data_IF_302970925786
#
_entry.id   IF_302970925786
#
_cell.length_a   1.000
_cell.length_b   1.000
_cell.length_c   1.000
_cell.angle_alpha   90.00
_cell.angle_beta   90.00
_cell.angle_gamma   90.00
#
_symmetry.space_group_name_H-M   'P 1'
#
loop_
_entity.id
_entity.type
_entity.pdbx_description
1 polymer ?
#
# COMPACT_ATOMS: atom_id res chain seq x y z
N UNK A 1 -2.95 32.86 -19.42
CA UNK A 1 -2.33 34.15 -18.07
C UNK A 1 -1.99 33.23 -17.14
N UNK A 2 -0.74 33.58 -16.43
CA UNK A 2 0.03 32.58 -15.33
C UNK A 2 -1.57 32.19 -14.23
N UNK A 3 -1.14 31.00 -13.78
CA UNK A 3 -2.13 30.10 -13.07
C UNK A 3 -2.55 31.09 -11.68
N UNK A 4 -3.06 31.01 -10.76
CA UNK A 4 -3.48 31.50 -9.89
C UNK A 4 -3.41 30.73 -8.87
N UNK A 5 -2.69 30.95 -7.72
CA UNK A 5 -2.15 29.51 -7.13
C UNK A 5 -3.32 29.65 -5.83
N UNK A 6 -4.17 28.74 -5.36
CA UNK A 6 -5.46 28.57 -4.77
C UNK A 6 -4.90 27.32 -3.81
N UNK A 7 -4.66 27.49 -2.78
CA UNK A 7 -4.59 26.70 -1.48
C UNK A 7 -5.82 26.69 -0.58
N UNK A 8 -7.03 25.60 -0.87
CA UNK A 8 -7.87 25.35 -0.09
C UNK A 8 -7.87 24.39 1.12
N UNK A 9 -9.05 24.25 1.88
CA UNK A 9 -9.28 23.13 2.80
C UNK A 9 -9.50 21.74 2.48
N UNK A 10 -8.75 20.33 3.06
CA UNK A 10 -9.22 19.76 3.00
C UNK A 10 -10.46 19.34 2.47
N UNK A 11 -10.26 18.81 1.44
CA UNK A 11 -11.73 18.02 0.78
C UNK A 11 -12.03 16.71 1.07
N UNK A 12 -13.12 16.47 1.45
CA UNK A 12 -13.17 14.91 1.98
C UNK A 12 -13.58 14.11 0.54
N UNK A 13 -13.88 14.72 -0.32
CA UNK A 13 -14.01 13.82 -1.82
C UNK A 13 -12.61 13.47 -2.67
N UNK A 14 -11.68 14.15 -1.98
CA UNK A 14 -10.08 13.53 -2.94
C UNK A 14 -10.10 12.40 -2.97
N UNK A 15 -10.18 11.54 -2.06
CA UNK A 15 -10.22 10.01 -1.84
C UNK A 15 -11.09 9.44 -3.03
N UNK A 16 -12.00 9.99 -3.06
CA UNK A 16 -12.91 9.60 -3.95
C UNK A 16 -12.89 9.79 -5.56
N UNK A 17 -12.36 11.19 -5.47
CA UNK A 17 -11.66 11.43 -6.88
C UNK A 17 -10.46 10.46 -7.40
N UNK A 18 -9.17 10.70 -6.20
CA UNK A 18 -8.42 9.57 -6.86
C UNK A 18 -9.00 8.17 -7.17
N UNK A 19 -9.85 7.43 -6.07
CA UNK A 19 -10.15 6.18 -6.48
C UNK A 19 -10.93 5.97 -8.27
N UNK A 20 -11.26 7.18 -8.21
CA UNK A 20 -11.91 7.04 -9.40
C UNK A 20 -10.95 6.83 -10.89
N UNK A 21 -10.18 8.23 -10.83
CA UNK A 21 -9.31 8.21 -11.55
C UNK A 21 -7.72 7.10 -11.62
N UNK A 22 -7.34 6.53 -10.81
CA UNK A 22 -6.55 5.35 -10.20
C UNK A 22 -7.20 4.08 -11.19
N UNK A 23 -8.24 3.93 -11.38
CA UNK A 23 -9.25 2.84 -11.91
C UNK A 23 -8.97 2.71 -13.31
N UNK A 24 -9.37 4.11 -14.02
CA UNK A 24 -9.10 4.52 -15.23
C UNK A 24 -7.46 4.60 -15.59
N UNK A 25 -6.53 4.71 -14.97
CA UNK A 25 -4.84 4.58 -15.25
C UNK A 25 -5.17 3.53 -14.81
N UNK A 26 -5.28 2.76 -13.82
CA UNK A 26 -4.42 0.74 -14.25
C UNK A 26 -5.73 0.22 -15.23
N UNK A 27 -6.58 1.15 -15.81
CA UNK A 27 -7.17 0.42 -17.28
C UNK A 27 -6.12 0.51 -18.21
N UNK A 28 -5.58 1.63 -18.02
CA UNK A 28 -4.41 1.78 -19.98
C UNK A 28 -3.13 1.58 -19.27
N UNK A 29 -2.83 1.40 -17.58
CA UNK A 29 -1.63 -0.15 -17.04
C UNK A 29 -1.58 -1.24 -17.67
N UNK A 30 -2.68 -1.56 -17.48
CA UNK A 30 -2.88 -2.82 -17.76
C UNK A 30 -2.07 -4.02 -16.52
N UNK A 31 -1.71 -4.80 -16.65
CA UNK A 31 -0.69 -5.90 -15.98
C UNK A 31 0.41 -5.13 -15.91
N UNK A 32 1.08 -4.21 -16.52
CA UNK A 32 1.82 -3.41 -16.03
C UNK A 32 2.08 -2.96 -14.64
N UNK A 33 0.84 -2.64 -14.32
CA UNK A 33 0.79 -1.90 -13.04
C UNK A 33 0.48 -2.63 -11.41
N UNK A 34 1.73 -2.26 -11.06
CA UNK A 34 1.92 -3.07 -9.38
C UNK A 34 0.69 -2.78 -8.33
N UNK A 35 1.28 -1.60 -8.57
CA UNK A 35 0.86 -0.58 -7.38
C UNK A 35 0.11 0.96 -7.85
N UNK A 36 -1.13 1.80 -7.01
CA UNK A 36 -0.75 2.80 -7.94
C UNK A 36 -1.39 3.90 -6.02
N UNK A 37 -0.89 4.51 -6.09
CA UNK A 37 -0.97 5.79 -4.77
C UNK A 37 -1.10 6.79 -4.52
N UNK A 38 -2.37 7.15 -4.07
CA UNK A 38 -2.63 8.87 -3.62
C UNK A 38 -1.46 9.20 -2.67
N UNK A 39 -0.58 10.11 -3.27
CA UNK A 39 0.56 10.84 -2.78
C UNK A 39 0.35 12.53 -2.34
N UNK A 40 1.37 13.22 -1.86
CA UNK A 40 1.44 14.67 -1.91
C UNK A 40 0.46 15.06 -0.85
N UNK A 41 -0.15 16.40 -0.53
CA UNK A 41 -0.73 17.10 0.32
C UNK A 41 -2.46 16.83 -0.02
N UNK A 42 -3.02 16.75 -1.20
CA UNK A 42 -4.49 16.01 -0.87
C UNK A 42 -4.58 14.73 -0.44
N UNK A 43 -3.67 13.71 -0.25
CA UNK A 43 -3.77 12.85 0.13
C UNK A 43 -3.55 12.49 1.90
N UNK A 44 -3.58 13.50 2.19
CA UNK A 44 -3.54 13.77 3.99
C UNK A 44 -5.17 14.43 4.70
N UNK A 45 -5.64 13.69 4.84
CA UNK A 45 -6.50 13.95 5.83
C UNK A 45 -6.44 15.65 6.80
N UNK A 46 -7.27 16.60 6.30
CA UNK A 46 -6.91 17.80 6.83
C UNK A 46 -6.09 18.78 6.66
N UNK A 47 -4.78 18.30 5.63
CA UNK A 47 -4.13 19.18 4.73
C UNK A 47 -4.68 20.02 3.85
N UNK A 48 -4.62 21.38 4.36
CA UNK A 48 -4.94 22.79 3.29
C UNK A 48 -4.10 22.47 2.09
N UNK A 49 -4.68 22.32 1.01
CA UNK A 49 -3.58 21.90 -0.82
C UNK A 49 -4.12 22.65 -1.77
N UNK A 50 -3.51 22.52 -2.64
CA UNK A 50 -3.82 23.42 -3.93
C UNK A 50 -4.94 22.09 -4.30
N UNK A 51 -6.14 22.15 -5.14
CA UNK A 51 -6.85 20.86 -5.53
C UNK A 51 -6.34 20.38 -6.71
N UNK A 52 -4.97 19.84 -6.24
CA UNK A 52 -4.49 19.00 -7.61
C UNK A 52 -4.25 17.55 -7.04
N UNK A 53 -4.78 16.44 -7.36
CA UNK A 53 -4.56 15.05 -7.14
C UNK A 53 -3.28 14.44 -7.42
N UNK A 54 -1.96 14.25 -6.60
CA UNK A 54 -0.58 13.80 -6.98
C UNK A 54 -1.50 12.35 -6.92
N UNK A 55 -0.76 11.44 -8.23
CA UNK A 55 -0.98 9.99 -8.06
C UNK A 55 0.23 9.33 -8.55
N UNK A 56 0.75 8.36 -7.77
CA UNK A 56 1.63 7.61 -8.33
C UNK A 56 1.55 6.03 -8.64
N UNK A 57 1.52 5.91 -9.98
CA UNK A 57 1.46 4.23 -10.04
C UNK A 57 2.97 4.31 -9.95
N UNK A 58 3.11 2.60 -9.45
CA UNK A 58 4.28 1.71 -9.57
C UNK A 58 4.30 0.64 -11.12
N UNK A 59 4.89 1.03 -11.44
CA UNK A 59 4.73 -0.32 -12.75
C UNK A 59 6.52 -1.28 -12.55
N UNK A 60 6.06 -2.37 -13.77
CA UNK A 60 7.20 -3.25 -13.56
C UNK A 60 7.93 -2.89 -14.88
N UNK A 61 7.55 -1.81 -15.86
CA UNK A 61 8.24 -2.05 -16.85
C UNK A 61 7.98 0.04 -17.39
N UNK A 62 9.06 0.46 -17.32
CA UNK A 62 8.53 2.35 -17.75
C UNK A 62 8.45 2.18 -19.18
N UNK A 63 9.10 1.76 -20.19
CA UNK A 63 9.27 1.87 -21.78
C UNK A 63 7.79 1.20 -22.01
N UNK A 64 7.24 0.09 -21.32
CA UNK A 64 5.61 0.21 -21.62
C UNK A 64 4.63 1.66 -21.02
N UNK A 65 5.22 2.30 -20.00
CA UNK A 65 4.53 3.75 -19.92
C UNK A 65 4.46 4.17 -21.35
N UNK A 66 5.93 4.69 -21.26
CA UNK A 66 6.26 5.29 -22.69
C UNK A 66 5.22 5.20 -24.04
N UNK A 67 5.40 3.98 -24.11
CA UNK A 67 4.14 2.94 -25.26
C UNK A 67 2.77 3.63 -24.55
N UNK A 68 2.24 3.33 -23.58
CA UNK A 68 1.01 4.31 -23.32
C UNK A 68 0.89 5.58 -23.55
N UNK A 69 1.86 6.42 -23.67
CA UNK A 69 1.86 7.96 -23.36
C UNK A 69 0.55 8.02 -24.40
N UNK A 70 -0.22 7.48 -25.79
CA UNK A 70 -1.13 8.20 -26.47
C UNK A 70 -2.49 7.87 -25.85
N UNK A 71 -2.44 6.95 -25.11
CA UNK A 71 -3.46 6.29 -24.20
C UNK A 71 -3.91 7.91 -23.05
N UNK A 72 -2.61 7.99 -22.08
CA UNK A 72 -3.08 8.86 -21.12
C UNK A 72 -3.35 10.31 -22.08
N UNK A 73 -2.63 10.70 -22.95
CA UNK A 73 -3.28 11.67 -23.90
C UNK A 73 -4.42 11.99 -24.41
N UNK A 74 -5.38 10.55 -24.63
CA UNK A 74 -6.61 10.27 -24.94
C UNK A 74 -7.41 11.06 -23.63
N UNK A 75 -6.74 10.60 -22.56
CA UNK A 75 -7.36 10.63 -20.78
C UNK A 75 -7.34 12.47 -20.51
N UNK A 76 -6.34 13.34 -21.33
CA UNK A 76 -6.59 14.73 -21.56
C UNK A 76 -5.01 14.72 -20.20
N UNK A 77 -4.05 13.75 -20.49
CA UNK A 77 -2.84 14.24 -19.72
C UNK A 77 -1.64 14.49 -20.82
N UNK A 78 -0.84 15.92 -20.32
CA UNK A 78 0.28 16.32 -21.16
C UNK A 78 1.70 15.12 -20.81
N UNK A 79 1.87 14.26 -21.54
CA UNK A 79 3.42 13.59 -21.39
C UNK A 79 4.46 13.91 -21.12
N UNK A 80 5.39 14.54 -20.21
CA UNK A 80 6.55 15.16 -19.92
C UNK A 80 7.75 14.16 -19.82
N UNK A 81 7.94 13.29 -19.86
CA UNK A 81 9.16 12.45 -19.50
C UNK A 81 9.40 12.46 -18.04
N UNK A 82 10.78 12.63 -18.06
CA UNK A 82 11.59 12.33 -16.76
C UNK A 82 10.75 13.84 -15.93
N UNK A 83 10.74 15.27 -16.39
CA UNK A 83 10.64 16.22 -16.00
C UNK A 83 11.69 16.64 -14.77
N UNK A 84 12.70 16.21 -14.33
CA UNK A 84 13.68 16.65 -13.46
C UNK A 84 13.85 15.60 -12.45
N UNK A 85 13.16 14.52 -12.44
CA UNK A 85 13.86 12.90 -11.65
C UNK A 85 13.88 12.09 -12.49
N UNK A 86 15.16 11.94 -12.47
CA UNK A 86 15.56 10.58 -13.20
C UNK A 86 15.02 9.03 -12.93
N UNK A 87 14.21 8.15 -14.18
CA UNK A 87 13.54 7.21 -13.70
C UNK A 87 12.33 7.14 -13.40
N UNK A 88 12.06 8.58 -13.41
CA UNK A 88 10.55 9.18 -13.58
C UNK A 88 9.63 8.87 -14.91
N UNK A 89 8.33 8.57 -15.09
CA UNK A 89 7.58 9.51 -16.00
C UNK A 89 6.26 10.56 -15.00
N UNK A 90 6.90 11.41 -16.06
CA UNK A 90 5.63 12.87 -15.92
C UNK A 90 4.42 13.14 -16.41
N UNK A 91 3.33 13.04 -15.64
CA UNK A 91 2.34 13.16 -16.98
C UNK A 91 1.11 14.40 -15.58
N UNK A 92 0.79 15.37 -16.67
CA UNK A 92 -0.11 16.58 -15.72
C UNK A 92 -1.70 16.37 -16.89
N UNK A 93 -2.72 16.99 -15.66
CA UNK A 93 -3.96 17.47 -16.65
C UNK A 93 -4.54 18.47 -16.02
N UNK A 94 -5.31 19.28 -16.71
CA UNK A 94 -6.10 20.51 -16.76
C UNK A 94 -5.11 21.41 -17.32
N UNK A 95 -4.08 21.69 -17.57
CA UNK A 95 -3.39 22.75 -18.20
C UNK A 95 -3.13 23.64 -17.76
N UNK A 96 -3.70 24.77 -17.42
CA UNK A 96 -3.44 25.88 -16.57
C UNK A 96 -4.10 25.71 -14.97
N UNK A 97 -5.38 25.15 -15.52
CA UNK A 97 -6.33 24.76 -14.19
C UNK A 97 -6.16 23.23 -13.84
N UNK A 98 -4.32 23.04 -13.68
CA UNK A 98 -4.51 21.73 -13.38
C UNK A 98 -4.78 20.98 -12.17
N UNK A 99 -5.61 19.49 -12.50
CA UNK A 99 -6.14 18.85 -11.61
C UNK A 99 -5.56 17.55 -11.46
N UNK A 100 -5.03 17.32 -11.77
CA UNK A 100 -4.00 15.91 -11.35
C UNK A 100 -2.35 15.99 -11.89
N UNK A 101 -1.83 14.98 -11.65
CA UNK A 101 -0.13 15.12 -11.37
C UNK A 101 0.04 13.67 -11.29
N UNK A 102 0.72 12.96 -12.11
CA UNK A 102 1.14 11.39 -12.14
C UNK A 102 2.56 11.16 -12.25
N UNK A 103 3.26 10.35 -10.83
CA UNK A 103 4.35 10.34 -10.77
C UNK A 103 4.97 8.63 -10.54
N UNK A 104 5.33 8.45 -12.06
CA UNK A 104 5.23 7.15 -12.18
C UNK A 104 6.42 6.60 -12.43
N UNK A 105 6.93 5.52 -11.59
CA UNK A 105 8.15 4.50 -10.97
C UNK A 105 8.31 3.45 -11.08
N UNK A 106 9.16 2.82 -11.83
CA UNK A 106 9.61 1.25 -11.77
C UNK A 106 9.46 0.74 -10.37
N UNK A 107 8.93 -0.45 -10.13
CA UNK A 107 8.60 -0.69 -8.59
C UNK A 107 10.66 -1.03 -7.87
N UNK A 108 11.38 -0.83 -9.06
CA UNK A 108 12.65 -1.30 -8.34
C UNK A 108 13.42 0.15 -8.15
N UNK A 109 12.76 1.49 -8.26
CA UNK A 109 12.86 2.50 -7.38
C UNK A 109 12.17 2.51 -6.36
N UNK A 110 13.10 1.84 -5.15
CA UNK A 110 12.85 2.32 -3.80
C UNK A 110 12.72 3.54 -3.23
N UNK A 111 13.86 4.24 -3.65
CA UNK A 111 14.14 5.43 -2.64
C UNK A 111 12.83 6.26 -3.63
N UNK A 112 12.74 6.51 -4.44
CA UNK A 112 11.10 7.76 -4.57
C UNK A 112 10.21 7.34 -4.63
N UNK A 113 9.94 5.85 -4.35
CA UNK A 113 8.53 5.52 -3.68
C UNK A 113 8.65 5.91 -2.40
N UNK A 114 9.76 5.10 -1.39
CA UNK A 114 9.81 5.38 -0.24
C UNK A 114 9.65 6.62 0.12
N UNK A 115 10.20 7.61 -0.35
CA UNK A 115 10.49 8.66 0.08
C UNK A 115 8.75 9.52 -0.10
N UNK A 116 7.93 9.34 -0.70
CA UNK A 116 6.92 9.78 -1.51
C UNK A 116 5.85 9.72 -0.06
N UNK A 117 6.03 8.40 -0.24
CA UNK A 117 5.37 7.58 1.17
C UNK A 117 5.41 8.10 1.98
N UNK A 118 6.56 8.07 2.73
CA UNK A 118 6.49 8.35 4.00
C UNK A 118 6.68 10.27 4.50
N UNK A 119 6.74 10.63 3.42
CA UNK A 119 6.11 12.08 3.98
C UNK A 119 4.97 11.89 4.15
N UNK A 120 3.98 11.37 3.10
CA UNK A 120 2.64 11.27 3.02
C UNK A 120 1.82 10.52 4.82
N UNK A 121 2.35 9.64 4.87
CA UNK A 121 2.40 8.54 6.64
C UNK A 121 2.81 9.46 7.66
N UNK A 122 3.82 10.57 7.90
CA UNK A 122 4.61 11.38 8.44
C UNK A 122 3.30 12.74 8.48
N UNK A 123 3.02 13.22 7.69
CA UNK A 123 2.09 14.02 8.07
C UNK A 123 0.63 13.46 8.13
N UNK A 124 0.35 12.30 8.19
CA UNK A 124 -0.77 12.20 8.69
C UNK A 124 -0.49 11.40 9.96
N UNK A 125 0.59 11.13 10.36
CA UNK A 125 1.01 11.03 11.86
C UNK A 125 1.08 12.26 12.66
N UNK A 126 1.85 13.09 12.26
CA UNK A 126 2.12 14.62 12.98
C UNK A 126 1.18 15.48 12.70
N UNK A 127 0.15 16.18 13.30
CA UNK A 127 -0.58 16.65 13.69
C UNK A 127 0.29 18.28 13.46
N UNK A 128 0.92 18.68 14.21
CA UNK A 128 1.92 20.13 14.17
C UNK A 128 2.52 20.19 12.83
N UNK A 129 3.64 18.95 12.12
CA UNK A 129 3.94 19.16 10.79
C UNK A 129 2.78 19.89 9.74
N UNK A 130 2.02 18.93 9.92
CA UNK A 130 0.91 18.78 8.94
C UNK A 130 0.69 20.32 9.14
N UNK A 131 -0.30 20.88 10.21
CA UNK A 131 -1.02 22.44 10.64
C UNK A 131 0.26 23.53 10.19
N UNK A 132 1.67 23.16 10.43
CA UNK A 132 2.77 24.37 10.00
C UNK A 132 2.50 24.18 8.37
N UNK A 133 2.62 22.96 7.65
CA UNK A 133 2.69 23.53 6.35
C UNK A 133 1.48 23.75 5.71
N UNK A 134 0.45 23.65 6.09
CA UNK A 134 -0.88 24.09 6.11
C UNK A 134 -0.41 25.60 5.95
N UNK A 135 -0.38 26.42 6.94
CA UNK A 135 0.38 27.65 7.18
C UNK A 135 1.15 28.04 6.69
N UNK A 136 2.24 27.51 5.98
CA UNK A 136 3.37 28.13 5.36
C UNK A 136 2.68 28.17 3.62
N UNK A 137 1.95 26.90 3.42
CA UNK A 137 1.16 27.08 1.65
C UNK A 137 0.24 27.82 1.80
N UNK A 138 -0.25 28.19 2.59
CA UNK A 138 -1.33 29.67 2.78
C UNK A 138 -0.42 30.64 2.63
N UNK A 139 0.56 30.72 3.50
CA UNK A 139 1.38 32.40 3.19
C UNK A 139 1.78 32.17 2.13
N UNK A 140 2.52 31.61 1.31
CA UNK A 140 3.22 31.48 0.11
C UNK A 140 2.49 31.97 -1.20
N UNK A 141 1.02 31.15 -1.16
CA UNK A 141 -0.14 31.53 -2.17
C UNK A 141 -0.48 33.10 -1.85
N UNK A 142 -0.23 33.41 -0.73
CA UNK A 142 -0.49 34.87 -0.76
C UNK A 142 0.40 35.60 -1.21
N UNK A 143 1.77 35.39 -1.14
CA UNK A 143 3.24 36.04 -1.35
C UNK A 143 3.14 35.97 -2.77
N UNK A 144 2.99 34.66 -3.29
CA UNK A 144 3.22 34.47 -4.63
C UNK A 144 1.99 33.93 -5.48
N UNK A 145 1.16 34.36 -5.62
CA UNK A 145 -0.80 34.56 -6.06
C UNK A 145 -0.29 34.05 -7.69
N UNK A 146 0.46 34.05 -8.60
CA UNK A 146 0.70 34.02 -10.12
C UNK A 146 2.41 33.85 -10.13
N UNK A 147 3.07 33.40 -9.15
CA UNK A 147 4.41 33.09 -9.52
C UNK A 147 4.81 31.82 -8.89
N UNK A 148 4.55 30.83 -9.84
CA UNK A 148 5.13 29.06 -9.29
C UNK A 148 6.17 29.20 -9.07
N UNK A 149 7.00 29.85 -9.12
CA UNK A 149 8.30 29.69 -9.02
C UNK A 149 8.98 29.49 -7.50
N UNK A 150 8.76 31.24 -7.20
CA UNK A 150 8.41 31.79 -5.87
C UNK A 150 7.77 30.65 -4.98
N UNK A 151 6.63 30.49 -5.28
CA UNK A 151 5.29 29.58 -4.72
C UNK A 151 6.28 28.03 -4.26
N UNK A 152 7.18 27.46 -5.09
CA UNK A 152 7.94 26.71 -4.92
C UNK A 152 9.13 26.66 -3.96
N UNK A 153 9.84 27.41 -4.93
CA UNK A 153 11.02 28.19 -3.91
C UNK A 153 10.64 28.30 -2.14
N UNK A 154 9.81 28.76 -2.11
CA UNK A 154 9.16 28.87 -0.99
C UNK A 154 9.12 28.29 0.01
N UNK A 155 9.14 26.82 -0.23
CA UNK A 155 8.56 25.57 0.69
C UNK A 155 9.82 24.56 0.55
N UNK A 156 10.94 25.09 -0.48
CA UNK A 156 11.63 24.10 -0.32
C UNK A 156 12.74 23.32 0.38
N UNK A 157 13.02 24.45 1.38
CA UNK A 157 13.65 24.07 2.85
C UNK A 157 12.48 23.51 3.67
N UNK A 158 11.41 23.96 4.07
CA UNK A 158 10.47 23.23 5.08
C UNK A 158 10.34 21.62 3.90
N UNK A 159 10.12 21.33 2.63
CA UNK A 159 9.95 19.97 2.43
C UNK A 159 10.97 19.76 2.17
N UNK A 160 11.99 19.61 2.34
CA UNK A 160 13.68 18.71 2.78
C UNK A 160 13.62 18.60 4.47
N UNK A 161 13.44 19.33 4.67
CA UNK A 161 13.04 19.18 6.45
C UNK A 161 12.07 18.12 7.00
N UNK A 162 11.00 18.39 6.50
CA UNK A 162 10.12 17.36 6.11
C UNK A 162 10.61 15.99 5.58
N UNK A 163 10.92 16.14 4.51
CA UNK A 163 11.55 14.48 3.90
C UNK A 163 12.20 14.24 4.88
N UNK A 164 13.38 14.40 5.23
CA UNK A 164 14.40 14.10 5.76
C UNK A 164 13.84 13.57 7.40
N UNK A 165 12.81 14.00 7.69
CA UNK A 165 12.21 13.83 9.29
C UNK A 165 11.37 12.50 9.00
N UNK A 166 10.86 12.44 8.11
CA UNK A 166 9.87 11.63 7.04
C UNK A 166 10.57 10.06 7.00
N UNK A 167 12.13 10.40 6.65
CA UNK A 167 12.20 8.83 5.97
C UNK A 167 13.31 8.34 7.75
N UNK A 168 14.06 9.26 8.58
CA UNK A 168 14.23 9.09 9.59
C UNK A 168 13.65 8.26 10.21
N UNK A 169 12.25 8.83 10.64
CA UNK A 169 11.35 7.96 10.82
C UNK A 169 10.49 6.68 10.79
N UNK A 170 10.56 6.36 8.88
CA UNK A 170 10.67 5.30 8.42
C UNK A 170 11.80 3.92 8.65
N UNK A 171 13.05 4.44 8.90
CA UNK A 171 14.07 4.18 9.17
C UNK A 171 13.99 3.30 10.85
N UNK A 172 14.22 4.80 11.29
CA UNK A 172 14.00 4.56 13.07
C UNK A 172 12.41 2.99 13.10
N UNK A 173 11.35 3.49 12.35
CA UNK A 173 10.48 2.51 12.31
C UNK A 173 10.67 1.16 12.06
N UNK A 174 11.33 0.93 10.78
CA UNK A 174 11.97 -0.36 10.64
C UNK A 174 12.80 -0.85 11.59
N UNK A 175 13.85 -0.25 12.03
CA UNK A 175 14.72 -0.36 12.91
C UNK A 175 14.11 -0.52 14.42
N UNK A 176 13.26 0.34 14.99
CA UNK A 176 12.22 0.06 16.39
C UNK A 176 10.90 -1.39 15.92
N UNK A 177 11.19 -1.53 14.59
CA UNK A 177 10.16 -2.81 14.34
C UNK A 177 11.49 -4.38 14.57
N UNK A 178 12.68 -4.26 15.00
CA UNK A 178 13.29 -5.31 14.76
C UNK A 178 12.74 -5.68 16.41
N UNK A 179 12.36 -7.35 16.11
CA UNK A 179 11.53 -7.98 17.27
C UNK A 179 12.33 -7.67 18.98
N UNK A 180 11.50 -7.04 19.54
CA UNK A 180 11.92 -6.54 20.83
C UNK A 180 12.52 -7.97 21.34
N UNK A 181 11.90 -9.41 21.21
CA UNK A 181 12.00 -10.31 21.93
C UNK A 181 12.99 -11.28 20.56
N UNK A 182 14.16 -10.54 20.25
CA UNK A 182 14.94 -11.47 19.14
C UNK A 182 15.21 -12.67 19.37
N UNK A 183 15.09 -13.17 20.81
CA UNK A 183 15.13 -14.64 21.03
C UNK A 183 14.27 -15.27 20.92
N UNK A 184 13.32 -14.89 20.53
CA UNK A 184 12.09 -15.28 19.62
C UNK A 184 11.22 -15.71 18.19
N UNK A 185 12.42 -14.73 17.50
CA UNK A 185 12.27 -14.58 16.00
C UNK A 185 13.18 -16.16 15.09
N UNK A 186 12.06 -15.97 14.21
CA UNK A 186 12.15 -17.09 12.83
C UNK A 186 12.52 -16.95 11.83
N UNK A 187 14.05 -16.76 11.56
CA UNK A 187 14.41 -16.59 10.92
C UNK A 187 14.91 -17.58 9.87
N UNK A 188 15.17 -19.15 9.81
CA UNK A 188 15.21 -20.11 9.34
C UNK A 188 13.95 -20.11 8.43
N UNK A 189 13.72 -20.60 6.97
CA UNK A 189 13.13 -20.55 6.21
C UNK A 189 12.14 -21.79 6.31
N UNK A 190 12.70 -22.40 6.66
CA UNK A 190 11.86 -23.96 6.62
C UNK A 190 10.79 -24.33 8.33
N UNK A 191 11.99 -23.39 9.64
CA UNK A 191 10.88 -23.23 10.32
C UNK A 191 9.61 -22.22 9.92
N UNK A 192 9.69 -21.00 9.07
CA UNK A 192 8.78 -19.89 8.54
C UNK A 192 7.73 -20.98 7.60
N UNK A 193 8.27 -21.58 6.97
CA UNK A 193 7.45 -22.73 6.29
C UNK A 193 6.40 -23.70 7.02
N UNK A 194 7.14 -24.30 8.31
CA UNK A 194 6.65 -24.95 9.02
C UNK A 194 4.95 -24.11 9.82
N UNK A 195 5.01 -22.83 10.12
CA UNK A 195 4.13 -22.30 10.72
C UNK A 195 3.44 -21.72 9.60
N UNK A 196 3.51 -21.52 8.61
CA UNK A 196 2.36 -21.25 7.75
C UNK A 196 2.27 -22.28 7.41
N UNK A 197 2.77 -23.91 7.36
CA UNK A 197 1.77 -25.19 7.26
C UNK A 197 0.82 -25.42 8.55
N UNK A 198 1.53 -24.94 9.47
CA UNK A 198 0.58 -25.47 10.66
C UNK A 198 -0.79 -24.04 11.16
N UNK A 199 -0.93 -23.19 10.79
CA UNK A 199 -1.67 -22.26 10.84
C UNK A 199 -2.90 -22.23 9.46
N UNK A 200 -4.33 -22.34 10.09
CA UNK A 200 -5.59 -22.93 9.09
C UNK A 200 -6.42 -21.41 8.90
N UNK A 201 -6.01 -20.87 9.20
CA UNK A 201 -6.47 -18.97 9.31
C UNK A 201 -5.72 -17.73 9.29
N UNK A 202 -5.48 -16.79 8.38
CA UNK A 202 -5.24 -15.45 8.77
C UNK A 202 -6.31 -14.61 8.87
N UNK A 203 -5.73 -13.68 9.69
CA UNK A 203 -6.23 -12.53 10.88
C UNK A 203 -5.85 -11.35 9.68
N UNK A 204 -6.87 -10.81 8.78
CA UNK A 204 -6.47 -9.82 7.86
C UNK A 204 -7.45 -8.30 8.63
N UNK A 205 -6.33 -7.43 8.92
CA UNK A 205 -6.49 -6.04 9.39
C UNK A 205 -6.39 -5.55 8.22
N UNK A 206 -7.88 -4.09 7.77
CA UNK A 206 -7.23 -3.60 6.75
C UNK A 206 -8.87 -2.50 7.35
N UNK A 207 -9.27 -1.07 6.68
CA UNK A 207 -9.70 -0.01 6.58
C UNK A 207 -10.54 -0.23 5.81
N UNK A 208 -11.44 0.54 6.08
CA UNK A 208 -12.53 1.58 5.49
C UNK A 208 -13.28 2.94 6.00
N UNK A 209 -14.58 3.30 5.20
CA UNK A 209 -14.21 4.34 5.47
C UNK A 209 -15.17 4.94 7.36
N UNK A 210 -15.13 3.44 7.68
CA UNK A 210 -16.12 3.77 9.12
C UNK A 210 -14.58 3.31 9.93
N UNK A 211 -13.00 3.04 9.48
CA UNK A 211 -12.40 2.67 10.26
C UNK A 211 -11.79 1.18 10.40
N UNK A 212 -10.86 0.87 11.32
CA UNK A 212 -9.80 -0.26 10.20
C UNK A 212 -11.09 -1.56 11.78
N UNK A 213 -10.73 -2.44 11.02
CA UNK A 213 -11.69 -3.80 10.98
C UNK A 213 -10.26 -4.69 11.14
N UNK A 214 -10.95 -6.28 11.33
CA UNK A 214 -10.33 -7.36 11.04
C UNK A 214 -10.91 -8.51 10.52
N UNK A 215 -10.75 -9.66 10.04
CA UNK A 215 -11.56 -11.02 9.42
C UNK A 215 -10.79 -11.98 9.66
N UNK A 216 -11.14 -13.16 10.39
CA UNK A 216 -10.16 -13.92 9.81
C UNK A 216 -11.21 -14.93 9.12
N UNK A 217 -10.04 -15.09 7.50
CA UNK A 217 -10.18 -16.23 6.38
C UNK A 217 -9.12 -17.57 6.49
N UNK A 218 -9.43 -18.26 5.77
CA UNK A 218 -8.54 -19.64 5.04
C UNK A 218 -7.77 -18.66 3.95
N UNK A 219 -6.79 -19.42 3.72
CA UNK A 219 -5.72 -19.39 2.96
C UNK A 219 -4.57 -20.08 2.47
N UNK A 220 -4.17 -19.60 1.10
CA UNK A 220 -3.24 -20.23 0.95
C UNK A 220 -1.89 -19.37 0.62
N UNK A 221 -1.33 -20.04 0.21
CA UNK A 221 0.07 -19.78 0.01
C UNK A 221 1.51 -19.82 -0.91
N UNK A 222 2.20 -18.93 -1.64
CA UNK A 222 3.55 -19.18 -2.06
C UNK A 222 4.47 -18.59 -1.69
N UNK A 223 6.10 -19.36 -1.16
CA UNK A 223 6.71 -19.05 -0.97
C UNK A 223 7.74 -19.11 -1.98
N UNK A 224 8.52 -18.21 -2.72
CA UNK A 224 9.64 -18.24 -3.21
C UNK A 224 10.77 -17.30 -3.12
N UNK A 225 11.59 -17.69 -2.58
CA UNK A 225 13.09 -16.97 -2.06
C UNK A 225 11.85 -16.61 -0.75
N UNK A 226 12.62 -15.60 -0.11
CA UNK A 226 11.84 -14.18 0.91
C UNK A 226 10.46 -13.69 0.06
N UNK A 227 9.78 -13.94 -1.06
CA UNK A 227 8.64 -13.58 -1.06
C UNK A 227 7.39 -14.48 -0.83
N UNK A 228 7.11 -14.08 0.34
CA UNK A 228 5.67 -15.01 0.57
C UNK A 228 4.54 -13.85 -0.26
N UNK A 229 3.46 -14.91 -0.75
CA UNK A 229 2.03 -14.29 -1.15
C UNK A 229 1.60 -15.12 -0.46
N UNK A 230 -0.14 -14.52 0.00
CA UNK A 230 -1.12 -15.31 0.15
C UNK A 230 -2.05 -14.89 -0.37
N UNK A 231 -2.96 -16.24 -0.37
CA UNK A 231 -4.14 -15.93 -1.21
C UNK A 231 -5.28 -16.45 -0.38
N UNK A 232 -6.31 -15.48 -0.57
CA UNK A 232 -7.28 -15.76 -0.14
C UNK A 232 -8.80 -15.44 -0.78
N UNK A 233 -10.00 -15.95 -0.22
CA UNK A 233 -11.06 -15.75 -0.92
C UNK A 233 -12.33 -15.30 -0.86
N UNK A 234 -13.35 -14.82 -0.67
CA UNK A 234 -14.77 -14.27 -0.21
C UNK A 234 -15.67 -14.62 -1.44
N UNK A 235 -17.05 -13.88 -0.93
CA UNK A 235 -17.89 -13.51 -1.95
C UNK A 235 -17.77 -12.23 -2.60
N UNK A 236 -18.40 -11.80 -3.57
CA UNK A 236 -17.91 -10.86 -4.65
C UNK A 236 -18.10 -9.13 -3.84
N UNK A 237 -19.34 -9.62 -2.92
CA UNK A 237 -19.49 -8.56 -1.86
C UNK A 237 -19.45 -8.77 -0.73
N UNK A 238 -19.67 -7.11 -0.01
CA UNK A 238 -19.23 -7.68 1.45
C UNK A 238 -18.68 -6.48 1.96
N UNK A 239 -18.52 -6.29 3.28
CA UNK A 239 -17.28 -4.76 3.59
C UNK A 239 -15.94 -5.39 3.59
N UNK A 240 -15.64 -6.29 3.48
CA UNK A 240 -13.93 -6.48 3.22
C UNK A 240 -13.39 -6.22 2.02
N UNK A 241 -14.66 -6.77 1.30
CA UNK A 241 -14.60 -6.61 -0.10
C UNK A 241 -14.70 -5.67 -0.75
N UNK A 242 -15.12 -4.43 -0.20
CA UNK A 242 -15.24 -2.95 -0.81
C UNK A 242 -14.01 -2.82 -0.06
N UNK A 243 -13.45 -2.82 1.04
CA UNK A 243 -12.07 -2.37 1.52
C UNK A 243 -11.15 -2.74 0.93
N UNK A 244 -10.94 -4.23 0.38
CA UNK A 244 -9.46 -4.47 0.01
C UNK A 244 -9.49 -3.84 -1.51
N UNK A 245 -10.40 -3.73 -2.47
CA UNK A 245 -10.97 -3.17 -3.60
C UNK A 245 -9.74 -1.59 -3.51
N UNK A 246 -10.74 -0.66 -2.54
CA UNK A 246 -10.11 0.94 -2.38
C UNK A 246 -9.29 0.90 -1.84
N UNK A 247 -8.71 -0.02 -1.05
CA UNK A 247 -7.14 0.71 0.05
C UNK A 247 -6.00 0.34 -0.66
N UNK A 248 -5.66 -1.16 -1.25
CA UNK A 248 -5.03 -1.94 -2.00
C UNK A 248 -3.77 -2.19 -0.46
N UNK A 249 -3.47 -1.70 0.44
CA UNK A 249 -3.16 -2.47 1.45
C UNK A 249 -3.59 -3.03 2.53
N UNK A 250 -3.16 -4.42 3.11
CA UNK A 250 -3.61 -4.85 4.20
C UNK A 250 -2.54 -5.48 5.27
N UNK A 251 -2.49 -5.20 6.72
CA UNK A 251 -1.93 -5.79 7.69
C UNK A 251 -2.10 -7.77 7.74
N UNK A 252 -1.64 -8.60 8.16
CA UNK A 252 -2.10 -10.10 8.14
C UNK A 252 -1.16 -10.47 9.28
N UNK A 253 -1.86 -11.23 10.21
CA UNK A 253 -1.07 -12.16 11.13
C UNK A 253 -1.85 -13.76 11.28
N UNK A 254 -1.28 -14.27 11.44
CA UNK A 254 -1.30 -16.01 11.73
C UNK A 254 -1.35 -16.39 12.82
N UNK A 255 -1.63 -17.21 13.61
CA UNK A 255 -0.74 -18.16 14.82
C UNK A 255 -1.46 -19.52 15.19
N UNK A 256 -0.53 -20.16 15.72
CA UNK A 256 -1.19 -21.42 16.23
C UNK A 256 0.00 -22.43 17.46
N UNK A 257 0.02 -23.59 17.81
CA UNK A 257 0.77 -23.97 18.46
C UNK A 257 0.38 -23.65 20.28
N UNK A 258 -0.52 -23.50 20.45
CA UNK A 258 -0.89 -22.73 21.85
C UNK A 258 -1.44 -23.44 22.39
N UNK A 259 -0.38 -23.56 23.84
CA UNK A 259 -0.39 -23.98 25.18
C UNK A 259 -0.08 -23.39 26.31
N UNK A 260 -0.80 -23.37 27.24
CA UNK A 260 -0.38 -22.93 28.51
C UNK A 260 0.71 -23.65 29.31
N UNK A 261 1.49 -22.97 29.92
CA UNK A 261 2.60 -23.34 30.35
C UNK A 261 2.50 -22.73 32.42
N UNK A 262 2.13 -23.04 33.19
CA UNK A 262 1.73 -23.60 34.18
C UNK A 262 3.26 -23.23 35.36
N UNK A 263 2.69 -22.17 36.19
CA UNK A 263 4.01 -22.06 37.13
C UNK A 263 3.43 -21.89 38.61
N UNK A 264 3.91 -21.48 39.89
CA UNK A 264 3.39 -21.86 40.75
C UNK A 264 3.37 -20.04 41.30
N UNK A 265 3.80 -18.98 39.94
CA UNK A 265 4.12 -17.50 40.97
C UNK A 265 2.85 -17.43 39.63
N UNK A 266 2.09 -16.44 39.64
CA UNK A 266 1.24 -15.45 38.26
C UNK A 266 2.72 -15.18 37.16
N UNK A 267 3.80 -14.86 37.71
CA UNK A 267 4.69 -14.25 36.84
C UNK A 267 5.17 -15.43 36.08
N UNK A 268 5.13 -16.52 36.44
CA UNK A 268 5.97 -17.62 35.90
C UNK A 268 5.09 -18.27 35.09
N UNK A 269 3.94 -18.03 34.56
CA UNK A 269 3.20 -18.72 33.49
C UNK A 269 3.07 -18.12 32.38
N UNK A 270 3.30 -18.75 31.31
CA UNK A 270 4.06 -18.60 30.19
C UNK A 270 2.81 -19.76 29.27
N UNK A 271 3.38 -18.64 28.02
CA UNK A 271 1.97 -19.63 26.70
C UNK A 271 3.03 -19.90 25.21
N UNK A 272 2.87 -21.03 24.88
CA UNK A 272 3.68 -21.32 24.01
C UNK A 272 2.52 -20.89 22.83
N UNK A 273 3.41 -20.92 21.42
CA UNK A 273 2.71 -20.08 20.39
C UNK A 273 4.23 -19.86 19.52
N UNK A 274 3.21 -20.03 18.07
CA UNK A 274 3.99 -19.87 16.62
C UNK A 274 3.02 -18.81 16.09
N UNK A 275 3.90 -17.68 15.19
CA UNK A 275 3.07 -16.62 14.47
C UNK A 275 4.02 -16.30 13.41
N UNK A 276 3.16 -15.57 11.87
CA UNK A 276 3.59 -14.55 11.28
C UNK A 276 2.98 -13.79 11.27
N UNK A 277 3.43 -12.33 11.23
CA UNK A 277 2.78 -11.20 10.70
C UNK A 277 3.18 -10.12 9.88
N UNK A 278 2.64 -9.74 9.35
CA UNK A 278 3.15 -8.79 7.52
C UNK A 278 2.24 -8.07 7.32
N UNK A 279 2.56 -6.90 6.23
CA UNK A 279 1.68 -6.17 5.37
C UNK A 279 2.30 -6.38 3.96
N UNK A 280 1.37 -5.66 3.39
CA UNK A 280 1.61 -5.54 2.08
C UNK A 280 0.60 -5.53 1.16
N UNK A 281 0.56 -5.05 -0.51
CA UNK A 281 -0.49 -4.80 -1.19
C UNK A 281 -1.43 -5.83 -1.35
N UNK A 282 -2.46 -5.81 -1.22
CA UNK A 282 -3.86 -6.67 -1.65
C UNK A 282 -4.02 -6.42 -3.25
N UNK A 283 -4.25 -7.01 -3.92
CA UNK A 283 -4.69 -7.46 -5.54
C UNK A 283 -5.96 -8.51 -5.48
N UNK A 284 -7.04 -7.98 -6.21
CA UNK A 284 -8.07 -9.03 -7.01
C UNK A 284 -7.32 -9.36 -8.16
N UNK A 285 -7.48 -11.11 -7.84
CA UNK A 285 -7.18 -11.70 -9.64
C UNK A 285 -8.34 -11.72 -10.27
N UNK A 286 -8.34 -11.37 -11.26
CA UNK A 286 -9.71 -11.05 -12.43
C UNK A 286 -9.59 -12.12 -13.49
N UNK A 287 -8.28 -13.04 -13.78
CA UNK A 287 -8.03 -14.31 -14.68
C UNK A 287 -8.34 -15.32 -14.09
N UNK A 288 -9.19 -16.19 -14.92
CA UNK A 288 -9.59 -17.48 -14.43
C UNK A 288 -8.79 -18.03 -13.98
N UNK A 289 -7.77 -18.11 -14.83
CA UNK A 289 -6.57 -19.33 -14.61
C UNK A 289 -5.76 -18.81 -13.46
N UNK A 290 -5.57 -17.25 -12.75
CA UNK A 290 -5.42 -17.07 -11.49
C UNK A 290 -5.80 -17.25 -10.75
N UNK A 291 -7.23 -16.91 -10.75
CA UNK A 291 -8.59 -17.78 -9.51
C UNK A 291 -8.03 -18.97 -8.80
N UNK A 292 -7.96 -19.86 -10.17
CA UNK A 292 -7.91 -21.54 -10.24
C UNK A 292 -6.60 -21.70 -9.66
N UNK A 293 -5.30 -20.98 -9.91
CA UNK A 293 -4.27 -21.42 -9.13
C UNK A 293 -4.15 -21.15 -7.48
N UNK A 294 -4.83 -19.86 -7.58
CA UNK A 294 -4.62 -19.11 -6.15
C UNK A 294 -5.56 -20.37 -5.52
N UNK A 295 -7.11 -20.47 -5.54
CA UNK A 295 -7.93 -21.05 -5.42
C UNK A 295 -7.05 -22.60 -5.08
N UNK A 296 -6.56 -22.78 -5.66
CA UNK A 296 -6.00 -24.70 -5.91
C UNK A 296 -4.80 -24.92 -4.63
N UNK A 297 -4.21 -23.44 -4.63
CA UNK A 297 -3.23 -23.39 -3.50
C UNK A 297 -3.60 -23.09 -2.01
N UNK A 298 -4.76 -22.54 -1.62
CA UNK A 298 -5.92 -22.73 -0.88
C UNK A 298 -6.58 -23.89 -0.33
N UNK A 299 -6.99 -24.75 -1.35
CA UNK A 299 -7.79 -26.21 -0.85
C UNK A 299 -6.66 -27.01 -0.79
N UNK A 300 -5.04 -26.66 -1.29
CA UNK A 300 -4.18 -27.79 -1.46
C UNK A 300 -3.88 -27.89 0.55
N UNK A 301 -3.86 -26.42 0.91
CA UNK A 301 -3.18 -26.04 2.15
C UNK A 301 -4.11 -26.17 3.36
N UNK A 302 -5.32 -26.24 3.21
CA UNK A 302 -6.66 -26.30 4.13
C UNK A 302 -6.65 -28.05 4.24
N UNK A 303 -6.20 -28.78 3.15
CA UNK A 303 -6.56 -29.99 2.60
C UNK A 303 -5.72 -31.11 2.67
N UNK A 304 -4.72 -30.55 2.39
CA UNK A 304 -3.47 -31.77 2.16
C UNK A 304 -3.57 -32.04 0.96
N UNK A 305 -4.30 -31.90 -0.40
CA UNK A 305 -4.64 -32.71 -1.45
C UNK A 305 -4.42 -31.27 -2.64
N UNK A 306 -4.13 -31.51 -3.64
CA UNK A 306 -4.18 -30.57 -4.81
C UNK A 306 -5.41 -31.47 -5.83
N UNK A 307 -5.22 -30.59 -7.45
CA UNK A 307 -6.13 -31.20 -8.19
C UNK A 307 -7.49 -31.05 -8.08
N UNK A 308 -8.16 -30.17 -7.45
CA UNK A 308 -9.14 -30.16 -7.55
C UNK A 308 -10.28 -29.65 -8.67
N UNK A 309 -11.29 -29.93 -9.33
CA UNK A 309 -12.01 -29.50 -10.27
C UNK A 309 -12.44 -27.92 -10.00
N UNK A 310 -12.38 -27.55 -10.58
CA UNK A 310 -13.34 -25.71 -10.20
C UNK A 310 -14.14 -25.56 -11.45
N UNK A 311 -15.09 -25.26 -11.61
CA UNK A 311 -16.27 -24.97 -12.74
C UNK A 311 -16.34 -23.77 -12.78
N UNK A 312 -16.04 -23.24 -13.90
CA UNK A 312 -15.58 -22.00 -14.30
C UNK A 312 -17.20 -20.96 -13.70
N UNK A 313 -18.31 -21.79 -13.90
CA UNK A 313 -18.85 -20.51 -12.91
C UNK A 313 -18.92 -20.70 -11.55
N UNK A 314 -17.93 -21.31 -10.78
CA UNK A 314 -17.64 -20.86 -9.50
C UNK A 314 -16.29 -20.02 -9.56
N UNK A 315 -15.75 -20.17 -10.59
CA UNK A 315 -14.35 -18.99 -10.58
C UNK A 315 -15.31 -17.55 -10.32
N UNK A 316 -15.78 -17.31 -11.13
CA UNK A 316 -16.65 -16.13 -11.83
C UNK A 316 -17.61 -15.59 -10.51
N UNK A 317 -18.54 -16.48 -9.47
CA UNK A 317 -19.15 -15.66 -8.54
C UNK A 317 -17.87 -15.65 -6.90
N UNK A 318 -16.92 -16.61 -7.68
CA UNK A 318 -15.97 -16.05 -6.12
C UNK A 318 -15.07 -14.97 -6.48
N UNK A 319 -14.92 -14.19 -5.58
CA UNK A 319 -13.85 -12.88 -5.48
C UNK A 319 -12.50 -13.59 -4.86
N UNK A 320 -10.89 -13.51 -5.46
CA UNK A 320 -10.14 -14.19 -5.09
C UNK A 320 -8.92 -12.46 -4.91
N UNK A 321 -8.05 -12.78 -4.24
CA UNK A 321 -7.30 -11.49 -3.56
C UNK A 321 -5.66 -12.61 -3.46
N UNK A 322 -4.94 -11.85 -3.87
CA UNK A 322 -3.45 -12.08 -3.36
C UNK A 322 -2.80 -10.64 -2.74
N UNK A 323 -2.34 -11.44 -1.46
CA UNK A 323 -1.68 -10.17 -0.47
C UNK A 323 -0.09 -10.57 -0.77
N UNK A 324 0.77 -9.69 -1.21
CA UNK A 324 2.00 -9.75 -1.53
C UNK A 324 2.89 -8.70 -0.32
N UNK A 325 3.12 -10.02 0.39
CA UNK A 325 4.06 -9.63 1.64
C UNK A 325 5.20 -8.78 1.43
N UNK A 326 5.09 -7.66 1.64
CA UNK A 326 6.17 -6.34 1.53
C UNK A 326 7.20 -6.38 2.69
N UNK A 327 7.09 -6.55 4.23
CA UNK A 327 7.45 -7.13 4.91
C UNK A 327 6.68 -7.99 6.06
N UNK A 328 7.40 -8.96 6.37
CA UNK A 328 6.63 -10.34 7.68
C UNK A 328 7.78 -10.88 8.09
N UNK A 329 7.76 -11.50 9.51
CA UNK A 329 8.11 -11.98 10.61
C UNK A 329 7.57 -12.87 10.99
N UNK A 330 8.11 -14.05 11.71
CA UNK A 330 8.24 -14.99 12.28
C UNK A 330 8.63 -15.19 13.79
N UNK A 331 7.25 -15.59 14.60
CA UNK A 331 7.79 -15.50 15.80
C UNK A 331 7.09 -17.11 16.52
N UNK A 332 8.06 -17.83 17.43
CA UNK A 332 7.91 -18.42 18.86
C UNK A 332 8.68 -18.79 19.62
N UNK A 333 7.23 -18.99 20.20
CA UNK A 333 7.90 -19.17 21.83
C UNK A 333 7.51 -20.72 22.43
N UNK A 334 8.49 -21.36 21.83
CA UNK A 334 9.03 -22.82 22.64
C UNK A 334 8.83 -22.81 23.92
N UNK A 335 8.81 -24.38 24.72
CA UNK A 335 8.98 -25.04 25.83
C UNK A 335 10.57 -25.12 25.61
N UNK A 336 11.30 -24.31 26.22
CA UNK A 336 12.42 -24.70 26.57
C UNK A 336 12.76 -25.80 27.88
#
# INVERSE_FOLDING_TARGET
MPQHITVVNYDPDWPRQFQAEAARIRAVLGDNCTAIYHIGSTAVPGLAAKPILDIMPVVENLEAVDRAAPAFEAMGYEYLGEFGIPGRRYLRKGGDERTHQLHIFARTDRANITRHLAVRDYLRAHREAREEYARLKRALARQFPYDIDGYCLGKEEFVQALEQAALEESINFKEGSAMRRADREVTDRNQLEEILKACHAVHIGAQDGDGMFVVPMNYGYSLEGDRLTLYVHSAQEGRKVAAFRAWGTVAFEMDCGHALRTSDTACGHSYTYQSIMGSGPIRELTGREEKRAALGRIMEHMTGRGGWDMPDASLDRTAVFAIQADQWTGKRNQAG
#
